data_IF_222365702008
#
_entry.id   IF_222365702008
#
_cell.length_a   1.000
_cell.length_b   1.000
_cell.length_c   1.000
_cell.angle_alpha   90.00
_cell.angle_beta   90.00
_cell.angle_gamma   90.00
#
_symmetry.space_group_name_H-M   'P 1'
#
loop_
_entity.id
_entity.type
_entity.pdbx_description
1 polymer ?
#
# COMPACT_ATOMS: atom_id res chain seq x y z
N UNK A 1 7.50 27.34 24.61
CA UNK A 1 7.50 26.06 24.93
C UNK A 1 6.42 24.78 24.10
N UNK A 2 7.32 24.37 22.53
CA UNK A 2 6.36 23.86 22.09
C UNK A 2 6.40 22.44 22.68
N UNK A 3 4.71 21.76 23.29
CA UNK A 3 4.88 20.24 23.85
C UNK A 3 4.73 19.58 22.09
N UNK A 4 6.38 18.86 22.18
CA UNK A 4 6.22 17.86 21.33
C UNK A 4 5.10 16.75 22.03
N UNK A 5 4.06 16.64 21.22
CA UNK A 5 2.75 15.52 21.42
C UNK A 5 3.89 14.45 20.90
N UNK A 6 4.68 13.07 21.50
CA UNK A 6 4.72 12.32 21.41
C UNK A 6 3.77 11.23 21.52
N UNK A 7 3.33 10.30 20.18
CA UNK A 7 2.28 9.50 19.94
C UNK A 7 2.18 8.92 21.17
N UNK A 8 1.17 8.54 21.82
CA UNK A 8 1.22 7.68 23.07
C UNK A 8 1.11 6.23 22.26
N UNK A 9 2.08 5.17 23.06
CA UNK A 9 2.36 3.97 22.59
C UNK A 9 0.75 3.43 22.30
N UNK A 10 -0.22 3.70 22.35
CA UNK A 10 -1.37 3.09 22.47
C UNK A 10 -2.02 3.79 20.94
N UNK A 11 -1.81 4.47 20.48
CA UNK A 11 -2.02 5.58 19.37
C UNK A 11 -1.51 4.57 18.02
N UNK A 12 -0.29 4.02 18.25
CA UNK A 12 1.15 3.36 17.32
C UNK A 12 0.61 2.08 17.18
N UNK A 13 0.11 1.54 18.07
CA UNK A 13 -0.75 -0.11 18.31
C UNK A 13 -2.10 -0.22 17.68
N UNK A 14 -2.67 0.69 17.56
CA UNK A 14 -4.25 1.41 17.08
C UNK A 14 -4.00 1.45 15.21
N UNK A 15 -2.94 2.50 15.04
CA UNK A 15 -2.59 2.24 13.70
C UNK A 15 -2.32 1.21 12.92
N UNK A 16 -1.59 0.58 13.80
CA UNK A 16 -0.88 -0.56 13.28
C UNK A 16 -2.41 -1.66 13.24
N UNK A 17 -3.29 -2.15 14.06
CA UNK A 17 -4.29 -2.98 14.17
C UNK A 17 -5.17 -2.36 12.91
N UNK A 18 -5.47 -1.32 12.55
CA UNK A 18 -6.35 -0.36 11.56
C UNK A 18 -5.86 -0.85 10.44
N UNK A 19 -4.48 -0.33 10.22
CA UNK A 19 -3.65 -1.31 9.05
C UNK A 19 -3.70 -2.44 8.47
N UNK A 20 -3.66 -3.31 9.67
CA UNK A 20 -4.16 -5.12 9.57
C UNK A 20 -5.13 -5.57 9.53
N UNK A 21 -6.28 -4.65 9.60
CA UNK A 21 -7.88 -4.89 9.22
C UNK A 21 -8.20 -4.08 7.69
N UNK A 22 -7.47 -3.16 7.42
CA UNK A 22 -7.55 -2.64 6.36
C UNK A 22 -6.83 -3.53 5.30
N UNK A 23 -5.87 -4.37 5.13
CA UNK A 23 -4.87 -4.96 4.46
C UNK A 23 -5.20 -5.56 2.78
N UNK A 24 -6.36 -5.73 3.18
CA UNK A 24 -7.63 -6.48 2.17
C UNK A 24 -7.91 -5.63 1.12
N UNK A 25 -8.19 -3.98 1.62
CA UNK A 25 -8.14 -3.00 0.96
C UNK A 25 -6.95 -2.70 0.29
N UNK A 26 -5.71 -2.46 1.35
CA UNK A 26 -4.65 -1.74 0.77
C UNK A 26 -3.74 -3.14 -0.92
N UNK A 27 -4.27 -4.04 -0.49
CA UNK A 27 -4.17 -5.12 -1.16
C UNK A 27 -4.68 -4.75 -2.83
N UNK A 28 -5.79 -4.66 -2.88
CA UNK A 28 -6.73 -4.47 -3.69
C UNK A 28 -6.01 -3.24 -4.41
N UNK A 29 -5.65 -2.43 -3.63
CA UNK A 29 -5.19 -0.72 -4.45
C UNK A 29 -3.87 -0.84 -4.93
N UNK A 30 -3.02 -1.42 -4.20
CA UNK A 30 -1.34 -1.89 -4.83
C UNK A 30 -1.70 -2.53 -6.33
N UNK A 31 -2.53 -3.52 -6.38
CA UNK A 31 -2.77 -4.13 -7.17
C UNK A 31 -3.03 -3.55 -8.71
N UNK A 32 -4.82 -2.38 -8.18
CA UNK A 32 -5.38 -1.68 -9.16
C UNK A 32 -3.70 -0.60 -9.66
N UNK A 33 -3.65 0.03 -8.61
CA UNK A 33 -1.64 1.37 -8.74
C UNK A 33 -1.40 0.37 -10.14
N UNK A 34 -0.54 -1.38 -10.09
CA UNK A 34 0.15 -2.02 -10.96
C UNK A 34 -0.81 -2.38 -11.77
N UNK A 35 -1.86 -2.58 -12.81
CA UNK A 35 -2.85 -2.81 -13.66
C UNK A 35 -2.49 -1.71 -14.20
N UNK A 36 -2.94 -0.12 -13.61
CA UNK A 36 -2.88 1.23 -14.11
C UNK A 36 -1.33 1.76 -14.97
N UNK A 37 -0.76 1.15 -14.21
CA UNK A 37 0.94 0.99 -14.57
C UNK A 37 1.44 0.43 -16.02
N UNK A 38 0.35 -0.81 -16.25
CA UNK A 38 0.72 -1.63 -17.05
C UNK A 38 2.11 -2.63 -16.66
N UNK A 39 2.12 -2.69 -15.80
CA UNK A 39 3.09 -3.75 -14.71
C UNK A 39 2.40 -4.60 -14.63
N UNK A 40 1.26 -4.90 -13.93
CA UNK A 40 0.41 -6.41 -13.25
C UNK A 40 -0.48 -6.77 -14.93
N UNK A 41 -0.54 -7.63 -15.16
CA UNK A 41 -1.76 -8.04 -15.88
C UNK A 41 -3.08 -8.18 -15.05
N UNK A 42 -4.05 -7.94 -15.46
CA UNK A 42 -5.42 -8.08 -14.39
C UNK A 42 -5.66 -9.71 -14.21
N UNK A 43 -5.27 -11.06 -15.17
CA UNK A 43 -5.52 -12.01 -14.81
C UNK A 43 -4.21 -12.35 -13.73
N UNK A 44 -3.50 -11.51 -13.55
CA UNK A 44 -2.21 -12.30 -12.31
C UNK A 44 -2.47 -12.09 -11.38
N UNK A 45 -3.56 -10.86 -11.04
CA UNK A 45 -4.22 -10.39 -9.90
C UNK A 45 -4.13 -10.66 -8.60
N UNK A 46 -5.01 -12.23 -8.88
CA UNK A 46 -5.42 -12.89 -7.42
C UNK A 46 -3.83 -13.67 -6.96
N UNK A 47 -2.86 -14.49 -8.09
CA UNK A 47 -1.70 -14.58 -7.61
C UNK A 47 -1.02 -13.92 -7.20
N UNK A 48 -0.94 -12.75 -7.36
CA UNK A 48 0.01 -11.16 -6.78
C UNK A 48 -0.43 -11.08 -5.41
N UNK A 49 -1.97 -11.16 -5.29
CA UNK A 49 -3.04 -10.89 -3.84
C UNK A 49 -1.89 -11.91 -2.56
N UNK A 50 -1.96 -13.19 -3.35
CA UNK A 50 -1.49 -14.15 -2.27
C UNK A 50 0.01 -13.57 -1.87
N UNK A 51 0.55 -13.34 -2.95
CA UNK A 51 1.82 -12.49 -2.27
C UNK A 51 1.90 -11.75 -1.49
N UNK A 52 1.23 -10.31 -1.17
CA UNK A 52 0.87 -9.94 -0.57
C UNK A 52 0.39 -9.35 0.60
N UNK A 53 -0.25 -10.69 0.91
CA UNK A 53 -0.93 -11.26 2.24
C UNK A 53 -0.28 -11.92 2.91
N UNK A 54 1.32 -12.07 2.68
CA UNK A 54 2.45 -12.55 3.07
C UNK A 54 3.10 -11.26 3.74
N UNK A 55 2.79 -10.16 3.69
CA UNK A 55 3.93 -9.26 3.71
C UNK A 55 2.97 -8.69 5.33
N UNK A 56 4.37 -8.00 6.01
CA UNK A 56 3.74 -7.29 6.78
C UNK A 56 3.34 -6.12 6.85
N UNK A 57 3.06 -5.19 8.12
CA UNK A 57 2.30 -3.60 7.56
C UNK A 57 3.16 -2.90 7.20
N UNK A 58 4.36 -2.83 7.11
CA UNK A 58 5.64 -1.93 6.71
C UNK A 58 6.10 -1.91 5.54
N UNK A 59 6.31 -3.40 4.77
CA UNK A 59 6.34 -3.90 3.59
C UNK A 59 5.10 -3.80 2.90
N UNK A 60 3.86 -3.79 3.32
CA UNK A 60 2.69 -3.17 2.59
C UNK A 60 2.42 -1.90 2.16
N UNK A 61 2.64 -1.32 3.17
CA UNK A 61 2.54 0.24 3.18
C UNK A 61 3.85 0.87 2.31
N UNK A 62 5.19 0.14 2.10
CA UNK A 62 6.06 0.66 0.90
C UNK A 62 5.60 0.13 -0.08
N UNK A 63 5.22 -1.12 -0.25
CA UNK A 63 4.80 -1.47 -1.85
C UNK A 63 3.34 -0.95 -2.31
N UNK A 64 2.61 -0.11 -1.59
CA UNK A 64 1.34 0.69 -1.65
C UNK A 64 2.12 1.65 -2.37
N UNK A 65 3.01 2.93 -1.30
CA UNK A 65 3.53 3.79 -1.95
C UNK A 65 4.44 4.08 -3.31
N UNK A 66 5.43 2.37 -3.23
CA UNK A 66 6.21 2.41 -4.77
C UNK A 66 5.11 2.19 -6.07
N UNK A 67 3.90 1.49 -5.63
CA UNK A 67 2.88 1.24 -6.67
C UNK A 67 2.52 2.55 -7.22
N UNK A 68 2.12 3.62 -6.31
CA UNK A 68 1.26 4.60 -6.61
C UNK A 68 2.39 5.65 -7.42
N UNK A 69 3.68 5.42 -7.07
CA UNK A 69 4.70 6.45 -8.01
C UNK A 69 4.56 5.57 -9.16
N UNK A 70 4.59 4.83 -9.37
CA UNK A 70 4.28 3.97 -10.80
C UNK A 70 3.15 4.32 -11.48
N UNK A 71 2.27 4.54 -10.78
CA UNK A 71 0.96 4.72 -11.43
C UNK A 71 1.11 6.18 -12.23
N UNK A 72 1.14 7.12 -11.48
CA UNK A 72 1.96 8.47 -11.68
C UNK A 72 2.64 8.56 -13.21
N UNK A 73 3.85 7.97 -12.62
CA UNK A 73 5.16 8.06 -13.49
C UNK A 73 4.53 7.80 -15.05
N UNK A 74 3.62 6.14 -14.90
CA UNK A 74 3.37 6.58 -16.17
C UNK A 74 1.92 6.99 -16.86
N UNK A 75 1.48 7.91 -15.91
CA UNK A 75 0.01 8.64 -16.43
C UNK A 75 0.72 9.60 -16.91
N UNK A 76 1.94 10.56 -16.25
CA UNK A 76 2.73 11.47 -16.87
C UNK A 76 3.78 11.39 -18.35
N UNK A 77 4.12 10.02 -18.04
CA UNK A 77 4.64 9.99 -19.44
C UNK A 77 3.62 9.82 -20.70
N UNK A 78 2.38 9.21 -20.63
CA UNK A 78 1.47 9.25 -21.43
C UNK A 78 1.01 11.08 -21.86
N UNK A 79 1.52 12.02 -21.37
CA UNK A 79 1.46 12.81 -21.38
C UNK A 79 1.92 14.52 -22.34
#
# INVERSE_FOLDING_TARGET
MVMEHEPSKNENKQTWLELRLEQGKVINIICQNLIAAGILLPAEQERYKKVLRGYDALTTVKVMLESWLLKEAHEEAQH
#
